data_IF_080579812374
#
_entry.id   IF_080579812374
#
_cell.length_a   1.000
_cell.length_b   1.000
_cell.length_c   1.000
_cell.angle_alpha   90.00
_cell.angle_beta   90.00
_cell.angle_gamma   90.00
#
_symmetry.space_group_name_H-M   'P 1'
#
loop_
_entity.id
_entity.type
_entity.pdbx_description
1 polymer ?
#
# COMPACT_ATOMS: atom_id res chain seq x y z
N UNK A 1 -15.53 15.37 -6.35
CA UNK A 1 -13.85 15.45 -6.52
C UNK A 1 -13.58 15.46 -4.92
N UNK A 2 -13.67 14.58 -4.22
CA UNK A 2 -12.86 14.41 -3.30
C UNK A 2 -12.25 12.57 -2.77
N UNK A 3 -11.23 12.70 -2.31
CA UNK A 3 -10.56 11.63 -2.07
C UNK A 3 -11.07 10.81 -0.70
N UNK A 4 -11.28 9.21 -0.91
CA UNK A 4 -12.08 8.40 0.15
C UNK A 4 -11.80 7.80 1.20
N UNK A 5 -10.36 7.42 0.49
CA UNK A 5 -8.77 6.55 1.72
C UNK A 5 -8.28 6.16 0.95
N UNK A 6 -6.78 5.29 1.22
CA UNK A 6 -5.74 5.12 0.89
C UNK A 6 -6.92 3.59 0.14
N UNK A 7 -6.21 3.92 -1.44
CA UNK A 7 -6.75 2.79 -2.52
C UNK A 7 -6.20 1.60 -2.41
N UNK A 8 -4.04 1.32 -2.66
CA UNK A 8 -3.48 0.92 -2.51
C UNK A 8 -2.31 1.01 -2.12
N UNK A 9 -0.83 0.37 -1.64
CA UNK A 9 0.52 0.71 -1.56
C UNK A 9 1.14 -0.07 -2.17
N UNK A 10 1.97 0.26 -3.38
CA UNK A 10 3.08 -0.89 -3.42
C UNK A 10 4.79 -0.28 -3.26
N UNK A 11 5.00 -1.06 -2.90
CA UNK A 11 6.29 -1.93 -2.90
C UNK A 11 7.29 -2.49 -3.54
N UNK A 12 8.34 -2.71 -3.14
CA UNK A 12 9.32 -3.24 -4.09
C UNK A 12 10.17 -4.51 -3.33
N UNK A 13 10.00 -5.94 -3.98
CA UNK A 13 10.90 -6.95 -3.67
C UNK A 13 12.23 -7.30 -4.60
N UNK A 14 12.95 -8.15 -3.94
CA UNK A 14 14.05 -8.75 -4.70
C UNK A 14 13.60 -10.18 -4.73
N UNK A 15 12.96 -10.79 -3.84
CA UNK A 15 12.57 -12.06 -3.79
C UNK A 15 11.15 -12.75 -3.80
N UNK A 16 10.20 -12.51 -4.47
CA UNK A 16 9.12 -12.68 -5.29
C UNK A 16 8.86 -14.15 -4.73
N UNK A 17 9.66 -15.38 -4.50
CA UNK A 17 9.17 -16.15 -3.36
C UNK A 17 8.69 -15.95 -2.02
N UNK A 18 10.08 -15.79 -1.35
CA UNK A 18 9.83 -15.10 0.08
C UNK A 18 8.58 -13.75 0.00
N UNK A 19 8.63 -12.79 -1.05
CA UNK A 19 7.36 -12.13 -0.40
C UNK A 19 5.87 -12.88 -0.57
N UNK A 20 5.92 -13.50 -1.70
CA UNK A 20 4.88 -14.43 -1.31
C UNK A 20 4.62 -15.24 -0.50
N UNK A 21 5.10 -16.04 0.48
CA UNK A 21 5.07 -17.05 1.26
C UNK A 21 5.04 -15.98 2.70
N UNK A 22 5.47 -14.75 2.87
CA UNK A 22 5.37 -13.47 3.70
C UNK A 22 3.85 -13.32 4.01
N UNK A 23 3.55 -12.81 2.77
CA UNK A 23 2.46 -12.10 2.69
C UNK A 23 0.89 -12.99 2.99
N UNK A 24 0.97 -14.35 2.40
CA UNK A 24 -0.02 -15.43 2.40
C UNK A 24 0.45 -16.21 3.73
N UNK A 25 1.23 -16.84 3.91
CA UNK A 25 1.51 -17.36 5.33
C UNK A 25 1.77 -16.67 6.26
N UNK A 26 2.53 -16.07 6.57
CA UNK A 26 2.68 -15.27 7.42
C UNK A 26 1.50 -14.29 7.94
N UNK A 27 1.08 -13.22 7.17
CA UNK A 27 0.18 -12.43 6.75
C UNK A 27 -1.55 -12.81 6.54
N UNK A 28 -1.26 -13.92 5.97
CA UNK A 28 -2.71 -14.53 5.77
C UNK A 28 -3.55 -13.68 4.40
N UNK A 29 -3.07 -13.04 4.04
CA UNK A 29 -3.23 -12.49 2.91
C UNK A 29 -4.02 -12.97 1.80
N UNK A 30 -4.78 -12.62 1.18
CA UNK A 30 -4.47 -13.21 -0.66
C UNK A 30 -4.12 -12.92 -1.53
N UNK A 31 -3.55 -13.63 -2.33
CA UNK A 31 -2.84 -13.31 -3.65
C UNK A 31 -4.38 -13.00 -4.52
N UNK A 32 -4.09 -11.92 -4.79
CA UNK A 32 -5.49 -11.36 -5.59
C UNK A 32 -5.32 -10.80 -7.21
N UNK A 33 -3.91 -10.98 -7.45
CA UNK A 33 -3.06 -10.83 -8.86
C UNK A 33 -2.12 -11.17 -9.11
N UNK A 34 -1.65 -12.20 -9.78
CA UNK A 34 -0.58 -12.12 -10.31
C UNK A 34 -0.22 -11.68 -11.78
N UNK A 35 0.32 -10.30 -11.94
CA UNK A 35 1.03 -9.97 -13.45
C UNK A 35 2.40 -9.47 -13.47
N UNK A 36 2.60 -9.19 -14.61
CA UNK A 36 3.40 -8.67 -14.82
C UNK A 36 3.87 -6.77 -14.50
N UNK A 37 4.67 -5.83 -14.33
CA UNK A 37 4.63 -4.64 -14.68
C UNK A 37 4.92 -4.42 -16.37
N UNK A 38 3.48 -3.27 -16.33
CA UNK A 38 2.87 -3.20 -18.12
C UNK A 38 4.06 -2.14 -18.31
N UNK A 39 5.05 -1.33 -17.44
CA UNK A 39 6.08 -0.90 -18.37
C UNK A 39 7.56 -1.69 -18.59
N UNK A 40 7.49 -2.73 -17.27
CA UNK A 40 8.73 -3.61 -17.28
C UNK A 40 8.54 -5.15 -17.17
N UNK A 41 7.63 -5.85 -18.19
CA UNK A 41 6.92 -7.29 -18.36
C UNK A 41 8.14 -8.23 -17.95
N UNK A 42 9.44 -7.84 -17.58
CA UNK A 42 10.85 -9.20 -16.55
C UNK A 42 10.02 -9.08 -15.40
N UNK A 43 9.33 -8.12 -14.54
CA UNK A 43 8.93 -8.16 -13.50
C UNK A 43 8.00 -8.45 -13.12
N UNK A 44 7.36 -9.53 -11.88
CA UNK A 44 6.49 -9.89 -11.55
C UNK A 44 5.25 -8.20 -11.04
N UNK A 45 4.13 -8.36 -11.03
CA UNK A 45 3.41 -7.20 -10.16
C UNK A 45 3.06 -8.13 -9.38
N UNK A 46 2.53 -8.32 -8.14
CA UNK A 46 1.79 -8.96 -7.02
C UNK A 46 1.10 -8.51 -6.42
N UNK A 47 -0.36 -8.63 -6.44
CA UNK A 47 -1.06 -8.15 -5.28
C UNK A 47 -1.47 -8.96 -4.31
N UNK A 48 -1.55 -8.45 -2.85
CA UNK A 48 -2.19 -8.90 -1.47
C UNK A 48 -3.23 -8.04 -1.31
N UNK A 49 -4.53 -8.52 -1.29
CA UNK A 49 -5.85 -8.34 -0.82
C UNK A 49 -6.52 -9.09 0.35
N UNK A 50 -7.37 -8.81 0.92
CA UNK A 50 -8.65 -8.80 1.74
C UNK A 50 -9.29 -10.33 0.61
N UNK A 51 -9.90 -11.13 1.03
CA UNK A 51 -11.40 -12.14 0.66
C UNK A 51 -11.94 -11.42 -0.95
N UNK A 52 -12.39 -10.39 -0.78
CA UNK A 52 -12.95 -9.72 -2.01
C UNK A 52 -12.27 -8.54 -2.91
N UNK A 53 -10.68 -8.62 -2.84
CA UNK A 53 -9.48 -7.69 -3.31
C UNK A 53 -10.14 -6.19 -3.52
N UNK A 54 -10.98 -5.79 -1.97
CA UNK A 54 -11.23 -4.46 -1.85
C UNK A 54 -10.59 -3.28 -1.89
N UNK A 55 -10.78 -2.29 -2.80
CA UNK A 55 -10.06 -1.21 -2.86
C UNK A 55 -9.88 -0.33 -1.68
N UNK A 56 -8.38 -0.51 -0.80
CA UNK A 56 -8.05 0.04 0.08
C UNK A 56 -7.84 -1.45 1.08
N UNK A 57 -7.64 -2.09 0.78
CA UNK A 57 -7.06 -3.78 1.38
C UNK A 57 -5.92 -3.98 0.28
N UNK A 58 -5.49 -3.75 -0.65
CA UNK A 58 -4.25 -4.25 -1.24
C UNK A 58 -3.12 -3.60 -0.99
N UNK A 59 -1.95 -4.68 -0.63
CA UNK A 59 -0.18 -4.55 -0.76
C UNK A 59 0.19 -5.14 -2.29
N UNK A 60 0.75 -4.00 -2.84
CA UNK A 60 1.30 -4.86 -4.02
C UNK A 60 3.10 -4.38 -4.37
N UNK A 61 3.72 -5.55 -5.11
CA UNK A 61 4.46 -5.29 -4.99
C UNK A 61 5.35 -5.46 -6.57
N UNK A 62 6.45 -4.48 -6.96
CA UNK A 62 7.40 -5.04 -7.81
C UNK A 62 8.04 -6.12 -7.57
N UNK A 63 8.55 -6.99 -8.27
CA UNK A 63 9.87 -8.26 -8.11
C UNK A 63 10.54 -7.28 -9.11
N UNK A 64 11.73 -6.53 -8.75
CA UNK A 64 12.71 -5.68 -9.30
C UNK A 64 14.22 -6.25 -8.35
N UNK A 65 15.28 -6.59 -9.48
CA UNK A 65 16.34 -6.57 -8.89
C UNK A 65 17.20 -5.84 -8.28
N UNK A 66 16.98 -5.49 -7.40
CA UNK A 66 17.28 -3.72 -6.55
C UNK A 66 17.31 -4.46 -5.31
N UNK A 67 19.00 -3.58 -4.76
CA UNK A 67 19.67 -3.54 -3.83
C UNK A 67 18.57 -3.22 -2.58
N UNK A 68 18.96 -3.33 -1.27
CA UNK A 68 18.02 -2.83 -0.20
C UNK A 68 17.75 -1.74 0.12
N UNK A 69 16.40 -1.22 0.25
CA UNK A 69 16.28 0.18 0.37
C UNK A 69 17.61 0.59 1.32
N UNK A 70 17.65 1.71 1.32
CA UNK A 70 18.57 2.70 2.01
C UNK A 70 17.85 2.91 3.00
N UNK A 71 17.46 3.29 4.69
CA UNK A 71 16.48 4.39 5.05
C UNK A 71 16.77 5.79 5.25
N UNK A 72 15.91 6.84 5.14
CA UNK A 72 16.02 7.72 5.04
C UNK A 72 14.69 8.66 4.85
N UNK A 73 14.61 9.47 4.63
CA UNK A 73 13.64 11.33 4.51
C UNK A 73 12.90 10.55 3.17
N UNK A 74 12.03 11.74 2.74
CA UNK A 74 11.69 11.67 1.18
C UNK A 74 11.06 10.45 0.86
N UNK A 75 10.46 9.72 1.59
CA UNK A 75 9.92 8.39 1.40
C UNK A 75 8.95 8.14 2.14
N UNK A 76 8.08 7.02 1.65
CA UNK A 76 7.26 6.32 2.78
C UNK A 76 7.78 5.40 3.26
N UNK A 77 7.87 5.22 4.67
CA UNK A 77 8.06 5.19 5.86
C UNK A 77 7.59 4.24 6.20
N UNK A 78 6.45 3.85 6.45
CA UNK A 78 5.34 2.97 6.84
C UNK A 78 4.17 2.59 6.40
N UNK A 79 3.14 1.34 6.23
CA UNK A 79 2.43 0.96 5.99
C UNK A 79 1.61 0.07 6.96
N UNK A 80 0.76 1.07 7.51
CA UNK A 80 -0.14 0.32 8.63
C UNK A 80 -1.34 -1.12 8.03
N UNK A 81 -1.36 -1.55 8.98
CA UNK A 81 -2.70 -2.50 8.64
C UNK A 81 -3.96 -2.94 9.78
N UNK A 82 -4.73 -2.38 9.20
CA UNK A 82 -5.89 -2.70 10.29
C UNK A 82 -6.39 -3.72 11.42
N UNK A 83 -6.45 -4.00 11.84
CA UNK A 83 -6.97 -5.21 12.58
C UNK A 83 -7.71 -4.25 14.23
N UNK A 84 -8.88 -5.29 14.88
CA UNK A 84 -9.47 -4.96 15.91
C UNK A 84 -9.43 -4.95 17.62
N UNK A 85 -8.65 -4.22 18.19
CA UNK A 85 -8.81 -4.84 19.44
C UNK A 85 -7.11 -4.81 20.18
N UNK A 86 -6.83 -4.79 21.21
CA UNK A 86 -5.68 -5.13 21.77
C UNK A 86 -5.64 -6.86 21.83
N UNK A 87 -6.55 -7.45 22.22
CA UNK A 87 -6.50 -8.82 22.35
C UNK A 87 -5.96 -9.57 21.36
N UNK A 88 -6.21 -9.14 19.33
CA UNK A 88 -6.16 -9.54 18.26
C UNK A 88 -4.92 -9.02 18.43
N UNK A 89 -4.52 -7.74 18.91
CA UNK A 89 -2.75 -6.84 18.37
C UNK A 89 -1.47 -8.26 19.39
N UNK A 90 -2.34 -8.83 20.40
CA UNK A 90 -1.78 -9.47 21.21
C UNK A 90 -1.38 -11.12 20.34
N UNK A 91 -2.52 -11.56 19.97
CA UNK A 91 -2.31 -13.06 19.20
C UNK A 91 -1.26 -12.43 18.00
N UNK A 92 -1.78 -11.26 17.53
CA UNK A 92 -0.83 -10.93 15.98
C UNK A 92 0.92 -10.97 16.60
N UNK A 93 1.22 -10.59 17.83
CA UNK A 93 2.31 -10.46 18.48
C UNK A 93 2.94 -12.20 18.41
N UNK A 94 2.06 -12.77 19.36
CA UNK A 94 2.51 -13.86 19.17
C UNK A 94 2.61 -15.30 17.61
N UNK A 95 2.09 -14.48 16.91
CA UNK A 95 2.26 -15.09 15.69
C UNK A 95 3.23 -15.19 14.83
N UNK A 96 3.54 -13.61 14.81
CA UNK A 96 5.05 -12.82 14.31
C UNK A 96 6.32 -13.55 15.21
N UNK A 97 5.69 -13.73 16.29
CA UNK A 97 6.94 -14.51 17.65
C UNK A 97 7.29 -16.07 16.78
N UNK A 98 6.15 -16.39 16.91
CA UNK A 98 6.07 -18.13 16.35
C UNK A 98 6.52 -18.10 14.49
N UNK A 99 6.50 -17.40 13.57
CA UNK A 99 6.79 -17.24 12.56
C UNK A 99 8.36 -16.71 12.02
N UNK A 100 9.15 -16.48 13.57
CA UNK A 100 10.56 -15.69 13.84
C UNK A 100 10.84 -13.97 13.19
N UNK A 101 9.57 -13.80 13.15
CA UNK A 101 9.59 -11.91 12.55
C UNK A 101 9.61 -11.21 13.76
N UNK A 102 10.54 -10.39 13.59
CA UNK A 102 10.91 -9.29 14.76
C UNK A 102 9.62 -8.29 14.90
N UNK A 103 9.47 -7.71 15.89
CA UNK A 103 8.10 -6.96 16.57
C UNK A 103 8.60 -5.77 17.31
N UNK A 104 8.01 -4.73 17.31
CA UNK A 104 8.14 -4.17 18.47
C UNK A 104 7.09 -4.24 20.03
N UNK A 105 5.88 -5.20 20.44
CA UNK A 105 5.30 -5.56 20.84
C UNK A 105 3.93 -4.75 20.62
N UNK A 106 3.23 -5.18 21.53
CA UNK A 106 1.58 -4.05 20.99
C UNK A 106 2.27 -2.42 22.02
N UNK A 107 2.27 -1.38 21.61
CA UNK A 107 2.05 0.06 21.72
C UNK A 107 1.66 1.08 21.80
N UNK A 108 1.04 2.44 22.16
CA UNK A 108 0.10 3.60 22.02
C UNK A 108 1.05 3.72 21.07
N UNK A 109 0.03 4.52 19.95
CA UNK A 109 0.69 5.30 18.90
C UNK A 109 -0.45 6.61 18.48
N UNK A 110 -0.37 7.58 19.16
CA UNK A 110 -1.56 8.56 18.46
C UNK A 110 -3.17 8.28 19.00
N UNK A 111 -3.08 8.09 20.50
CA UNK A 111 -4.31 7.05 20.51
C UNK A 111 -4.80 6.11 20.35
N UNK A 112 -3.85 5.44 19.31
CA UNK A 112 -4.02 3.94 19.19
C UNK A 112 -3.14 3.34 18.94
N UNK A 113 -3.49 1.68 19.21
CA UNK A 113 -3.00 0.55 19.89
C UNK A 113 -2.08 -0.08 18.24
N UNK A 114 -1.07 -0.39 18.61
CA UNK A 114 0.20 -0.49 17.14
C UNK A 114 0.85 -1.65 17.27
N UNK A 115 1.42 -2.40 16.57
CA UNK A 115 2.24 -3.67 16.29
C UNK A 115 3.36 -3.39 15.33
N UNK A 116 4.33 -2.68 15.95
CA UNK A 116 5.15 -2.22 13.96
C UNK A 116 6.34 -3.76 14.13
N UNK A 117 6.63 -4.09 12.81
CA UNK A 117 7.23 -5.26 12.70
C UNK A 117 7.75 -4.83 11.19
N UNK A 118 8.67 -5.81 10.58
CA UNK A 118 9.46 -5.78 9.19
C UNK A 118 9.20 -7.05 8.67
N UNK A 119 8.74 -6.96 7.48
CA UNK A 119 9.14 -8.02 6.34
C UNK A 119 10.50 -8.50 6.35
N UNK A 120 10.89 -9.52 5.52
CA UNK A 120 12.36 -10.29 5.20
C UNK A 120 13.38 -9.43 4.75
N UNK A 121 12.52 -8.24 3.90
CA UNK A 121 13.28 -7.26 3.38
C UNK A 121 13.47 -5.76 3.64
N UNK A 122 12.90 -5.80 5.19
CA UNK A 122 12.84 -4.51 5.69
C UNK A 122 12.07 -3.56 5.40
N UNK A 123 10.82 -4.10 4.97
CA UNK A 123 9.54 -3.46 4.52
C UNK A 123 8.62 -3.23 5.65
N UNK A 124 8.47 -1.82 6.50
CA UNK A 124 8.54 -1.36 7.47
C UNK A 124 6.33 -1.28 7.74
N UNK A 125 6.55 -2.18 8.36
CA UNK A 125 4.69 -2.45 8.69
C UNK A 125 4.50 -2.25 10.38
N UNK A 126 2.94 -1.48 10.23
CA UNK A 126 2.24 -1.83 11.63
C UNK A 126 1.26 -2.23 11.15
N UNK A 127 0.44 -3.49 12.50
CA UNK A 127 -0.81 -3.84 12.80
C UNK A 127 -1.16 -2.37 13.53
N UNK A 128 -2.88 -1.96 13.05
CA UNK A 128 -3.30 -0.57 14.17
C UNK A 128 -4.66 -0.92 14.49
N UNK A 129 -4.77 -1.15 15.47
CA UNK A 129 -6.27 -0.95 15.96
C UNK A 129 -7.10 0.21 15.46
N UNK A 130 -7.93 -0.48 14.56
CA UNK A 130 -9.04 0.61 14.15
C UNK A 130 -10.47 0.87 15.21
N UNK A 131 -10.37 0.00 15.99
CA UNK A 131 -11.90 0.64 16.87
C UNK A 131 -13.11 -0.11 16.54
N UNK A 132 -13.11 -1.00 15.45
CA UNK A 132 -14.01 -1.97 14.92
C UNK A 132 -14.27 -1.06 13.67
N UNK A 133 -13.81 -0.05 13.18
CA UNK A 133 -14.53 1.21 12.17
C UNK A 133 -14.20 0.23 10.44
N UNK A 134 -15.45 0.72 9.88
CA UNK A 134 -14.97 0.00 8.32
C UNK A 134 -15.11 -1.65 7.97
N UNK A 135 -15.40 -1.96 6.85
CA UNK A 135 -15.13 -3.20 7.00
C UNK A 135 -14.05 -3.88 6.97
N UNK A 136 -14.05 -5.23 6.66
CA UNK A 136 -12.95 -6.09 6.46
C UNK A 136 -13.69 -7.59 5.65
N UNK A 137 -12.94 -8.04 4.67
CA UNK A 137 -13.53 -9.25 4.55
C UNK A 137 -12.79 -10.41 3.94
N UNK A 138 -12.77 -11.41 5.52
CA UNK A 138 -11.59 -12.29 5.76
C UNK A 138 -11.63 -13.33 4.13
N UNK A 139 -11.00 -13.40 3.98
CA UNK A 139 -10.56 -14.84 3.33
C UNK A 139 -10.56 -16.28 3.80
N UNK A 140 -11.65 -17.11 3.44
CA UNK A 140 -11.91 -18.09 3.84
C UNK A 140 -10.82 -19.07 4.10
N UNK A 141 -10.04 -19.49 2.44
CA UNK A 141 -8.73 -20.13 2.28
C UNK A 141 -7.45 -19.45 2.95
N UNK A 142 -7.33 -18.98 4.40
CA UNK A 142 -6.31 -17.74 5.11
C UNK A 142 -6.02 -18.93 6.15
N UNK A 143 -4.90 -18.70 6.50
CA UNK A 143 -4.03 -19.45 7.62
C UNK A 143 -4.65 -18.64 8.99
N UNK A 144 -5.03 -17.54 8.90
CA UNK A 144 -5.14 -16.80 9.89
C UNK A 144 -7.08 -17.03 10.07
N UNK A 145 -7.59 -17.09 11.60
CA UNK A 145 -8.49 -17.38 11.86
C UNK A 145 -9.32 -15.79 11.21
N UNK A 146 -10.49 -16.40 11.01
CA UNK A 146 -11.38 -15.09 10.22
C UNK A 146 -11.34 -13.89 11.20
N UNK A 147 -11.63 -14.29 12.93
CA UNK A 147 -11.62 -12.64 13.52
C UNK A 147 -10.54 -11.86 13.59
N UNK A 148 -9.53 -12.66 13.22
CA UNK A 148 -8.11 -12.11 13.07
C UNK A 148 -7.21 -11.05 12.21
N UNK A 149 -8.02 -12.05 11.40
CA UNK A 149 -7.57 -11.39 10.00
C UNK A 149 -7.51 -10.24 9.71
N UNK A 150 -6.38 -9.50 8.92
CA UNK A 150 -6.25 -8.01 8.44
C UNK A 150 -7.97 -7.92 7.91
N UNK A 151 -7.97 -6.46 7.91
CA UNK A 151 -9.69 -5.86 7.24
C UNK A 151 -9.17 -5.03 6.78
N UNK A 152 -8.16 -4.20 6.10
CA UNK A 152 -7.35 -3.68 4.84
C UNK A 152 -6.04 -2.78 5.48
N UNK A 153 -6.14 -1.70 4.72
CA UNK A 153 -5.15 -0.27 4.68
C UNK A 153 -5.55 0.02 5.88
N UNK A 154 -4.42 0.36 6.67
CA UNK A 154 -4.62 2.05 7.78
C UNK A 154 -3.81 2.84 6.96
N UNK A 155 -3.18 3.59 8.33
CA UNK A 155 -2.79 4.73 7.89
C UNK A 155 -1.18 4.75 7.24
N UNK A 156 -1.04 5.38 6.02
CA UNK A 156 0.34 5.38 5.79
C UNK A 156 1.19 7.09 6.35
N UNK A 157 2.65 6.42 6.42
CA UNK A 157 3.80 7.17 7.11
C UNK A 157 4.42 7.67 6.04
N UNK A 158 4.84 8.80 5.46
CA UNK A 158 5.80 9.40 5.14
C UNK A 158 6.34 10.12 6.12
N UNK A 159 7.99 10.47 5.40
CA UNK A 159 8.90 11.29 5.66
C UNK A 159 9.64 12.19 4.68
N UNK A 160 9.32 13.63 5.60
CA UNK A 160 9.68 14.67 4.66
C UNK A 160 10.46 15.67 5.74
N UNK A 161 11.40 16.37 4.49
CA UNK A 161 12.23 17.09 5.25
C UNK A 161 12.01 18.38 5.96
N UNK A 162 10.43 18.98 5.42
CA UNK A 162 10.11 20.48 5.74
C UNK A 162 8.47 19.85 5.21
N UNK A 163 7.47 20.37 6.19
CA UNK A 163 6.46 19.91 5.78
C UNK A 163 5.88 20.85 5.21
N UNK A 164 6.07 22.09 4.85
CA UNK A 164 5.18 23.20 4.00
C UNK A 164 4.72 22.56 2.61
N UNK A 165 5.28 22.73 2.03
CA UNK A 165 5.09 22.38 0.68
C UNK A 165 4.34 20.99 0.14
N UNK A 166 4.63 19.95 1.01
CA UNK A 166 3.63 18.87 0.99
C UNK A 166 2.32 19.15 1.81
N UNK A 167 2.04 20.48 2.89
CA UNK A 167 1.19 20.63 3.26
C UNK A 167 0.15 21.62 2.31
N UNK A 168 0.85 22.36 1.29
CA UNK A 168 0.18 22.96 0.28
C UNK A 168 -0.74 21.89 -0.99
N UNK A 169 -0.02 20.96 -1.11
CA UNK A 169 -0.65 19.59 -2.13
C UNK A 169 -1.34 19.20 -1.63
N UNK A 170 -1.66 18.79 -0.27
CA UNK A 170 -2.60 17.87 0.57
C UNK A 170 -3.65 18.19 0.83
N UNK A 171 -3.50 19.93 1.14
CA UNK A 171 -4.37 20.72 1.37
C UNK A 171 -5.28 20.99 0.10
N UNK A 172 -4.18 22.00 -0.75
CA UNK A 172 -5.26 22.45 -2.14
C UNK A 172 -4.91 21.57 -3.14
N UNK A 173 -4.14 20.57 -3.17
CA UNK A 173 -4.55 19.76 -4.39
C UNK A 173 -5.58 18.78 -4.25
N UNK A 174 -5.38 18.13 -3.05
CA UNK A 174 -5.51 16.68 -2.60
C UNK A 174 -6.68 16.91 -1.73
N UNK A 175 -7.50 17.71 -1.02
CA UNK A 175 -8.25 18.12 -0.45
C UNK A 175 -8.37 17.50 1.15
N UNK A 176 -7.39 17.20 1.38
CA UNK A 176 -7.03 16.66 2.48
C UNK A 176 -7.18 17.84 3.82
N UNK A 177 -7.75 17.39 5.27
CA UNK A 177 -7.53 17.63 6.02
C UNK A 177 -6.35 17.52 7.79
N UNK A 178 -5.55 18.74 7.76
CA UNK A 178 -4.75 18.79 8.84
C UNK A 178 -5.80 18.36 9.73
N UNK A 179 -5.77 17.66 11.18
CA UNK A 179 -7.08 17.35 12.17
C UNK A 179 -5.87 17.35 13.16
N UNK A 180 -4.58 16.79 13.51
CA UNK A 180 -3.89 16.68 14.94
C UNK A 180 -2.66 16.81 14.47
N UNK A 181 -1.69 16.86 15.43
CA UNK A 181 -0.20 16.46 15.46
C UNK A 181 -0.06 15.49 16.72
N UNK A 182 1.15 14.71 16.51
CA UNK A 182 1.51 13.92 17.31
C UNK A 182 3.17 13.87 17.43
N UNK A 183 3.57 13.41 18.46
CA UNK A 183 5.03 12.94 19.03
C UNK A 183 5.59 11.78 18.77
N UNK A 184 6.86 11.42 17.97
CA UNK A 184 7.09 10.17 17.57
C UNK A 184 8.90 10.62 17.95
N UNK A 185 9.23 9.99 19.30
CA UNK A 185 10.58 10.67 19.92
C UNK A 185 10.80 12.07 20.16
N UNK A 186 11.80 12.38 19.24
CA UNK A 186 11.97 14.10 18.73
C UNK A 186 11.13 14.71 17.66
N UNK A 187 10.57 13.88 17.11
CA UNK A 187 10.08 14.03 15.50
C UNK A 187 8.69 14.11 15.80
N UNK A 188 7.84 15.16 15.03
CA UNK A 188 6.61 15.39 14.98
C UNK A 188 5.92 14.87 13.99
N UNK A 189 4.85 14.63 13.92
CA UNK A 189 4.09 13.93 12.82
C UNK A 189 2.47 14.71 12.85
N UNK A 190 2.11 14.98 11.58
CA UNK A 190 1.33 15.70 11.34
C UNK A 190 0.39 14.97 10.90
N UNK A 191 -1.00 14.71 10.81
CA UNK A 191 -2.20 14.04 10.22
C UNK A 191 -3.24 14.82 9.50
N UNK A 192 -3.54 14.50 8.31
CA UNK A 192 -3.97 14.40 7.06
C UNK A 192 -4.92 13.19 7.35
N UNK A 193 -6.90 13.76 7.38
CA UNK A 193 -7.33 12.95 6.88
C UNK A 193 -8.29 13.04 6.14
N UNK A 194 -8.58 12.09 5.11
CA UNK A 194 -9.86 12.62 3.72
C UNK A 194 -10.64 11.67 3.96
N UNK A 195 -11.92 11.99 3.17
CA UNK A 195 -13.17 10.96 3.48
C UNK A 195 -13.75 11.27 4.79
N UNK A 196 -14.46 9.93 5.02
CA UNK A 196 -15.21 10.49 6.49
C UNK A 196 -13.94 9.85 7.85
N UNK A 197 -12.96 10.22 7.40
CA UNK A 197 -11.61 10.24 8.75
C UNK A 197 -11.37 8.63 9.07
N UNK A 198 -10.53 8.56 10.17
CA UNK A 198 -9.88 7.22 10.89
C UNK A 198 -9.10 6.70 9.96
N UNK A 199 -8.76 5.23 10.42
CA UNK A 199 -7.19 5.00 10.27
C UNK A 199 -7.33 4.18 8.58
N UNK A 200 -8.31 4.14 7.88
CA UNK A 200 -8.18 3.85 6.39
C UNK A 200 -7.99 5.00 5.45
N UNK A 201 -8.57 6.67 6.39
CA UNK A 201 -8.64 7.29 5.33
C UNK A 201 -7.12 8.28 5.94
N UNK A 202 -6.23 7.83 6.47
CA UNK A 202 -5.10 9.10 7.31
C UNK A 202 -3.67 8.86 6.49
N UNK A 203 -3.43 10.19 6.03
CA UNK A 203 -1.93 10.32 6.05
C UNK A 203 -1.16 10.72 6.92
N UNK A 204 0.01 10.45 7.45
CA UNK A 204 0.60 10.72 8.37
C UNK A 204 1.81 11.25 7.91
N UNK A 205 2.38 13.24 8.31
CA UNK A 205 3.33 13.09 7.81
C UNK A 205 4.77 13.40 8.30
N UNK A 206 5.57 12.57 9.12
CA UNK A 206 6.77 12.51 9.76
C UNK A 206 7.61 13.83 9.36
N UNK A 207 8.31 14.81 9.67
CA UNK A 207 9.20 16.05 9.76
C UNK A 207 10.42 15.69 10.59
N UNK A 208 11.71 15.31 9.38
CA UNK A 208 12.71 15.03 9.59
C UNK A 208 13.78 15.73 8.78
N UNK A 209 14.29 16.88 9.24
CA UNK A 209 15.34 17.64 8.34
C UNK A 209 16.08 17.05 8.45
N UNK A 210 17.05 16.77 9.11
CA UNK A 210 18.15 16.44 9.33
C UNK A 210 18.74 14.85 8.99
N UNK A 211 17.39 13.72 8.64
CA UNK A 211 17.65 12.80 7.62
C UNK A 211 18.07 12.75 6.55
N UNK A 212 19.32 11.63 5.80
CA UNK A 212 19.63 11.52 4.78
C UNK A 212 18.59 10.86 4.08
N UNK A 213 18.20 11.50 2.62
CA UNK A 213 17.46 10.80 1.40
C UNK A 213 17.72 9.36 1.62
N UNK A 214 16.68 8.85 1.21
CA UNK A 214 16.63 7.55 1.46
C UNK A 214 16.85 7.05 0.04
N UNK A 215 17.64 5.80 -0.22
CA UNK A 215 17.72 5.02 -1.37
C UNK A 215 16.34 3.83 -1.86
N UNK A 216 16.17 4.44 -2.70
CA UNK A 216 14.81 3.33 -3.20
C UNK A 216 15.52 1.91 -3.81
N UNK A 217 14.58 0.52 -3.12
CA UNK A 217 15.38 -0.48 -3.36
C UNK A 217 14.24 -1.21 -2.73
N UNK A 218 14.70 -2.67 -2.67
CA UNK A 218 14.00 -3.54 -1.61
C UNK A 218 13.57 -3.73 -0.51
N UNK A 219 12.67 -3.69 0.16
CA UNK A 219 11.83 -3.54 1.60
C UNK A 219 11.37 -2.47 1.52
N UNK A 220 11.33 -1.26 0.44
CA UNK A 220 11.61 0.23 -0.01
C UNK A 220 9.26 0.11 -0.22
N UNK A 221 9.13 1.52 -0.23
CA UNK A 221 7.77 1.51 -0.71
C UNK A 221 7.69 2.25 -1.97
N UNK A 222 7.45 2.45 -3.05
CA UNK A 222 7.25 3.22 -4.71
C UNK A 222 6.32 3.66 -4.57
N UNK A 223 5.46 3.66 -3.89
CA UNK A 223 4.02 4.65 -4.38
C UNK A 223 3.12 4.03 -3.41
N UNK A 224 2.03 5.48 -2.95
CA UNK A 224 0.87 5.45 -2.27
C UNK A 224 -0.15 5.89 -3.21
N UNK A 225 -1.44 4.78 -3.60
CA UNK A 225 -2.22 5.21 -4.23
C UNK A 225 -3.75 6.05 -3.29
N UNK A 226 -4.33 6.70 -3.63
CA UNK A 226 -5.88 7.49 -2.96
C UNK A 226 -6.87 7.49 -3.85
N UNK A 227 -8.17 6.64 -2.90
CA UNK A 227 -9.70 6.63 -3.69
C UNK A 227 -10.38 7.58 -4.23
N UNK A 228 -10.39 7.32 -5.53
CA UNK A 228 -11.44 8.21 -5.97
C UNK A 228 -12.76 8.20 -6.68
N UNK A 229 -14.34 8.12 -6.58
CA UNK A 229 -15.36 7.44 -6.94
C UNK A 229 -14.83 7.78 -8.45
N UNK A 230 -15.37 6.44 -9.64
CA UNK A 230 -15.27 5.86 -11.12
C UNK A 230 -15.53 7.83 -11.50
N UNK A 231 -16.29 8.13 -11.19
CA UNK A 231 -17.48 9.04 -11.91
C UNK A 231 -16.42 10.42 -11.57
N UNK A 232 -15.64 10.73 -10.68
CA UNK A 232 -14.63 11.75 -10.51
C UNK A 232 -13.23 12.02 -11.26
N UNK A 233 -13.09 10.75 -12.17
CA UNK A 233 -11.95 10.24 -12.83
C UNK A 233 -11.42 11.70 -13.77
N UNK A 234 -12.05 12.46 -14.52
CA UNK A 234 -11.81 13.06 -15.80
C UNK A 234 -11.67 14.74 -15.15
N UNK A 235 -12.73 14.56 -13.80
CA UNK A 235 -12.34 15.92 -12.91
C UNK A 235 -11.31 15.97 -12.13
N UNK A 236 -10.76 14.98 -11.89
CA UNK A 236 -9.11 14.73 -11.25
C UNK A 236 -7.94 14.76 -12.14
N UNK A 237 -8.07 14.57 -13.53
CA UNK A 237 -7.34 14.59 -14.53
C UNK A 237 -7.00 15.82 -14.77
N UNK A 238 -8.55 17.05 -15.13
CA UNK A 238 -8.19 18.35 -15.57
C UNK A 238 -7.48 18.79 -14.03
N UNK A 239 -8.14 18.83 -12.99
CA UNK A 239 -7.57 19.43 -12.11
C UNK A 239 -6.26 19.27 -11.59
N UNK A 240 -5.40 18.20 -12.15
CA UNK A 240 -4.30 17.50 -12.04
C UNK A 240 -3.47 18.84 -13.54
N UNK A 241 -3.90 18.62 -14.48
CA UNK A 241 -3.49 19.31 -15.73
C UNK A 241 -3.61 21.10 -15.36
N UNK A 242 -4.33 21.30 -14.38
CA UNK A 242 -4.42 22.86 -14.11
C UNK A 242 -3.31 23.13 -13.29
N UNK A 243 -3.01 22.40 -12.65
CA UNK A 243 -1.68 22.50 -11.54
C UNK A 243 -0.14 22.69 -12.47
N UNK A 244 0.98 23.38 -11.76
CA UNK A 244 2.03 23.17 -12.29
C UNK A 244 2.83 21.62 -11.83
N UNK A 245 2.22 21.09 -11.32
CA UNK A 245 2.77 19.44 -10.78
C UNK A 245 2.84 18.59 -12.27
N UNK A 246 3.54 18.19 -12.56
CA UNK A 246 3.86 16.99 -13.64
C UNK A 246 3.27 15.74 -13.06
N UNK A 247 2.54 15.58 -13.85
CA UNK A 247 1.89 14.07 -13.51
C UNK A 247 2.24 13.44 -15.06
N UNK A 248 1.92 12.10 -14.55
CA UNK A 248 1.74 11.27 -15.99
C UNK A 248 0.88 11.18 -16.89
N UNK A 249 -0.38 12.25 -16.20
CA UNK A 249 -1.95 12.19 -17.50
C UNK A 249 -2.46 10.79 -16.82
N UNK A 250 -3.82 10.90 -17.63
CA UNK A 250 -4.07 9.47 -17.53
C UNK A 250 -3.60 8.50 -18.24
N UNK A 251 -3.76 7.36 -16.83
CA UNK A 251 -3.34 5.65 -17.26
C UNK A 251 -4.16 4.48 -16.86
N UNK A 252 -4.51 4.04 -18.05
CA UNK A 252 -5.40 2.87 -18.38
C UNK A 252 -4.60 2.02 -17.13
N UNK A 253 -4.81 1.57 -16.16
CA UNK A 253 -4.39 0.01 -15.84
C UNK A 253 -4.93 -1.22 -15.39
N UNK A 254 -5.88 -1.01 -16.66
CA UNK A 254 -6.70 -2.22 -16.76
C UNK A 254 -7.94 -2.66 -15.69
N UNK A 255 -7.15 -2.91 -14.69
CA UNK A 255 -8.00 -3.04 -12.78
C UNK A 255 -8.80 -1.75 -12.35
N UNK A 256 -8.02 -0.26 -12.63
CA UNK A 256 -8.14 0.60 -12.38
C UNK A 256 -7.55 1.89 -13.14
N UNK A 257 -7.87 3.11 -13.07
CA UNK A 257 -7.28 4.06 -13.60
C UNK A 257 -6.69 4.90 -13.20
N UNK A 258 -5.63 5.24 -13.33
CA UNK A 258 -4.57 6.13 -12.59
C UNK A 258 -3.88 7.38 -13.08
N UNK A 259 -3.78 8.06 -12.24
CA UNK A 259 -3.23 9.63 -12.19
C UNK A 259 -1.94 9.34 -11.39
N UNK A 260 -0.79 9.94 -11.93
CA UNK A 260 0.72 9.54 -10.96
C UNK A 260 1.09 10.91 -10.52
N UNK A 261 1.80 11.62 -9.67
CA UNK A 261 2.32 12.74 -9.77
C UNK A 261 3.82 12.65 -8.28
N UNK A 262 4.46 13.59 -8.16
CA UNK A 262 5.06 13.49 -7.18
C UNK A 262 4.97 14.91 -6.47
N UNK A 263 5.04 14.35 -5.03
CA UNK A 263 4.84 15.39 -4.82
C UNK A 263 6.36 16.70 -4.20
N UNK A 264 6.22 17.92 -3.69
CA UNK A 264 7.66 18.71 -3.22
C UNK A 264 8.54 17.76 -2.96
N UNK A 265 8.38 17.00 -2.23
CA UNK A 265 9.60 16.14 -1.45
C UNK A 265 9.88 14.91 -2.46
N UNK A 266 9.39 14.72 -3.31
CA UNK A 266 9.75 13.73 -4.42
C UNK A 266 8.95 12.15 -4.09
N UNK A 267 8.05 12.12 -3.32
CA UNK A 267 7.42 11.09 -2.85
C UNK A 267 5.99 11.08 -4.35
N UNK A 268 6.06 9.29 -4.73
CA UNK A 268 5.14 9.47 -5.71
C UNK A 268 3.75 9.05 -5.03
N UNK A 269 2.57 9.71 -5.96
CA UNK A 269 1.43 9.52 -5.04
C UNK A 269 0.35 9.03 -6.43
N UNK A 270 -0.45 8.79 -6.05
CA UNK A 270 -1.32 7.98 -7.11
C UNK A 270 -2.89 8.44 -6.68
N UNK A 271 -3.48 9.09 -7.73
CA UNK A 271 -5.10 9.36 -7.47
C UNK A 271 -5.78 7.72 -8.67
N UNK A 272 -6.47 6.81 -7.87
CA UNK A 272 -6.83 5.79 -8.69
C UNK A 272 -8.35 5.45 -8.50
N UNK A 273 -8.97 4.76 -9.45
CA UNK A 273 -10.28 4.56 -9.78
C UNK A 273 -10.83 3.36 -8.32
N UNK A 274 -11.79 3.44 -7.92
CA UNK A 274 -12.27 1.76 -7.33
C UNK A 274 -12.73 0.90 -8.09
N UNK A 275 -13.01 1.13 -9.17
CA UNK A 275 -13.11 -0.17 -10.36
C UNK A 275 -12.10 -0.02 -11.66
N UNK A 276 -12.80 -0.53 -12.25
CA UNK A 276 -13.51 -2.58 -12.23
C UNK A 276 -13.20 -2.99 -11.23
N UNK A 277 -12.29 -3.18 -11.09
CA UNK A 277 -11.49 -4.02 -9.91
C UNK A 277 -10.81 -5.52 -10.22
N UNK A 278 -10.30 -6.52 -9.44
CA UNK A 278 -9.24 -7.25 -10.13
C UNK A 278 -10.42 -8.82 -10.79
N UNK A 279 -11.87 -8.55 -10.71
CA UNK A 279 -12.27 -9.60 -11.13
C UNK A 279 -12.82 -9.25 -12.21
N UNK A 280 -12.59 -8.14 -13.51
CA UNK A 280 -12.93 -7.59 -14.31
C UNK A 280 -12.19 -8.80 -15.19
N UNK A 281 -11.13 -9.40 -15.06
CA UNK A 281 -10.67 -10.74 -15.94
C UNK A 281 -10.63 -11.75 -15.34
N UNK A 282 -10.77 -12.21 -14.55
CA UNK A 282 -10.38 -13.32 -13.45
C UNK A 282 -11.50 -13.65 -12.58
N UNK A 283 -12.52 -14.75 -12.38
CA UNK A 283 -13.54 -15.06 -11.79
C UNK A 283 -12.64 -14.91 -9.82
N UNK A 284 -13.83 -14.44 -9.83
CA UNK A 284 -13.17 -14.00 -8.13
C UNK A 284 -13.06 -15.64 -7.22
N UNK A 285 -13.09 -16.12 -7.51
CA UNK A 285 -13.15 -17.82 -6.97
C UNK A 285 -11.60 -17.68 -7.08
N UNK A 286 -11.11 -17.92 -8.19
CA UNK A 286 -9.44 -18.01 -8.85
C UNK A 286 -8.66 -17.11 -8.83
N UNK A 287 -9.03 -15.79 -8.68
CA UNK A 287 -8.20 -14.71 -8.48
C UNK A 287 -6.68 -15.21 -8.20
N UNK A 288 -5.65 -14.68 -8.63
CA UNK A 288 -3.97 -14.69 -8.54
C UNK A 288 -3.83 -16.00 -8.62
N UNK A 289 -4.40 -17.13 -9.10
CA UNK A 289 -3.71 -18.61 -9.78
C UNK A 289 -3.00 -18.20 -10.77
N UNK A 290 -3.29 -17.84 -11.96
CA UNK A 290 -3.04 -17.87 -12.92
C UNK A 290 -2.01 -16.61 -12.91
N UNK A 291 -0.76 -15.92 -14.29
CA UNK A 291 -0.50 -15.30 -14.76
C UNK A 291 -1.52 -14.71 -15.75
N UNK A 292 -1.89 -13.37 -14.60
CA UNK A 292 -2.98 -12.77 -15.86
C UNK A 292 -2.35 -11.59 -16.47
N UNK A 293 -2.55 -11.08 -18.00
CA UNK A 293 -1.74 -10.32 -18.32
C UNK A 293 -2.92 -9.69 -19.30
N UNK A 294 -2.52 -8.15 -19.17
CA UNK A 294 -3.55 -7.03 -20.03
C UNK A 294 -3.80 -7.48 -21.44
N UNK A 295 -4.34 -7.60 -22.46
CA UNK A 295 -5.15 -7.94 -23.61
C UNK A 295 -4.18 -7.57 -24.59
N UNK A 296 -2.92 -6.37 -24.39
CA UNK A 296 -2.43 -6.01 -25.06
C UNK A 296 -0.82 -6.51 -24.90
N UNK A 297 -0.80 -7.56 -23.54
CA UNK A 297 0.46 -8.49 -23.64
C UNK A 297 0.29 -10.01 -24.07
N UNK A 298 -1.02 -9.86 -23.80
CA UNK A 298 -1.34 -11.82 -24.34
C UNK A 298 -0.93 -12.27 -25.82
N UNK A 299 -0.61 -11.01 -26.68
CA UNK A 299 0.21 -12.04 -27.73
C UNK A 299 1.84 -12.11 -27.75
N UNK A 300 2.41 -11.93 -26.49
CA UNK A 300 3.39 -12.26 -25.98
C UNK A 300 3.72 -13.20 -24.44
N UNK A 301 2.59 -13.38 -24.39
CA UNK A 301 2.31 -14.66 -23.08
C UNK A 301 3.41 -15.27 -23.04
N UNK A 302 3.83 -16.30 -24.43
CA UNK A 302 5.44 -17.28 -23.92
C UNK A 302 6.07 -16.74 -23.65
N UNK A 303 6.80 -15.34 -24.39
CA UNK A 303 7.57 -14.61 -24.72
C UNK A 303 8.03 -14.22 -23.00
N UNK A 304 6.90 -13.70 -22.45
CA UNK A 304 6.60 -13.16 -20.68
C UNK A 304 7.04 -14.18 -20.04
N UNK A 305 6.42 -14.96 -20.01
CA UNK A 305 6.49 -16.73 -19.13
C UNK A 305 8.09 -17.31 -18.77
N UNK A 306 8.71 -17.46 -19.92
CA UNK A 306 9.92 -17.52 -20.29
C UNK A 306 10.82 -16.55 -19.51
N UNK A 307 10.29 -15.61 -19.01
CA UNK A 307 11.84 -14.06 -18.62
C UNK A 307 11.13 -14.36 -17.18
N UNK A 308 10.12 -14.82 -16.70
CA UNK A 308 9.56 -14.55 -15.52
C UNK A 308 10.76 -15.50 -14.32
N UNK A 309 10.79 -15.67 -13.69
CA UNK A 309 11.44 -16.25 -12.58
C UNK A 309 10.20 -17.31 -11.93
N UNK A 310 10.44 -18.46 -11.95
CA UNK A 310 9.14 -19.68 -11.51
C UNK A 310 8.84 -18.90 -10.25
N UNK A 311 7.53 -18.87 -9.79
CA UNK A 311 6.86 -18.59 -8.90
C UNK A 311 5.95 -19.77 -8.51
N UNK A 312 5.73 -20.36 -7.68
CA UNK A 312 4.62 -21.67 -7.25
C UNK A 312 3.62 -20.57 -5.99
N UNK A 313 2.31 -20.51 -6.74
CA UNK A 313 1.30 -19.85 -5.57
C UNK A 313 0.57 -20.73 -5.81
N UNK A 314 0.48 -22.32 -6.07
CA UNK A 314 -0.43 -23.60 -5.41
C UNK A 314 0.00 -24.40 -4.35
#
# INVERSE_FOLDING_TARGET
MQLTGIHHLTAITADAPGNHAFYTRTLGMRLVKKTVNQDDVSAYHLFYADGLATPGSDLTFFDWPAPRERRGTRSIVRTALRVTGEAILRRWAERLTKAGVAHGGVQERDGRLVLDFEDPEGQRLSLIDDGGRGEGNPWAKSPVPAEDQLRGLGPITISVPEANRTDIVLQRLMGMRPVREYRIGDRTAIVYEMGEGGPAAELHVVIEPDAPPASQGAGGVHHVAFRIPDADYEAWADRLQQTRVPSSGPVDRFYFRSLYFREPNGILFEIATDGPGFAADEPMESLGEKLALPPFLEGRRAEIERGLKPLSTG
#
